data_IF_963303861644
#
_entry.id   IF_963303861644
#
_cell.length_a   1.000
_cell.length_b   1.000
_cell.length_c   1.000
_cell.angle_alpha   90.00
_cell.angle_beta   90.00
_cell.angle_gamma   90.00
#
_symmetry.space_group_name_H-M   'P 1'
#
loop_
_entity.id
_entity.type
_entity.pdbx_description
1 polymer ?
#
# COMPACT_ATOMS: atom_id res chain seq x y z
N UNK A 1 36.46 58.49 34.08
CA UNK A 1 34.94 58.38 33.31
C UNK A 1 35.25 57.51 32.60
N UNK A 2 34.10 56.26 32.73
CA UNK A 2 34.04 55.17 32.08
C UNK A 2 34.51 54.57 30.26
N UNK A 3 35.29 53.20 30.13
CA UNK A 3 34.79 52.75 28.93
C UNK A 3 35.29 51.05 29.38
N UNK A 4 34.35 50.34 28.58
CA UNK A 4 34.39 49.14 28.11
C UNK A 4 34.45 47.46 29.10
N UNK A 5 33.75 47.36 29.70
CA UNK A 5 33.45 45.99 29.41
C UNK A 5 32.51 45.63 28.66
N UNK A 6 33.34 44.84 27.28
CA UNK A 6 32.29 44.09 26.29
C UNK A 6 33.00 42.80 26.33
N UNK A 7 32.34 41.90 25.86
CA UNK A 7 31.96 40.62 25.11
C UNK A 7 32.80 39.18 25.65
N UNK A 8 31.92 38.72 27.16
CA UNK A 8 32.39 37.12 27.12
C UNK A 8 31.12 36.48 28.04
N UNK A 9 29.59 37.01 27.14
CA UNK A 9 28.94 36.29 27.47
C UNK A 9 27.16 36.47 26.51
N UNK A 10 27.81 35.22 25.07
CA UNK A 10 26.93 36.00 24.14
C UNK A 10 27.06 34.38 23.23
N UNK A 11 28.04 33.35 23.62
CA UNK A 11 28.35 32.29 22.41
C UNK A 11 28.20 30.96 23.06
N UNK A 12 27.59 30.65 23.83
CA UNK A 12 27.36 29.78 25.28
C UNK A 12 25.74 29.07 24.89
N UNK A 13 24.80 30.08 24.37
CA UNK A 13 23.22 29.35 24.59
C UNK A 13 23.06 28.95 23.23
N UNK A 14 23.63 29.42 21.94
CA UNK A 14 22.72 28.69 20.84
C UNK A 14 23.35 27.59 20.70
N UNK A 15 24.08 26.65 21.67
CA UNK A 15 24.10 25.29 20.75
C UNK A 15 23.51 24.37 21.55
N UNK A 16 22.74 24.65 22.74
CA UNK A 16 21.62 23.54 23.75
C UNK A 16 20.42 24.10 22.70
N UNK A 17 20.09 25.00 22.12
CA UNK A 17 18.81 24.90 21.33
C UNK A 17 18.84 24.09 19.91
N UNK A 18 20.04 24.29 19.18
CA UNK A 18 19.70 23.04 17.91
C UNK A 18 20.01 21.77 18.57
N UNK A 19 20.57 21.07 19.60
CA UNK A 19 20.63 19.88 19.71
C UNK A 19 18.83 19.25 20.22
N UNK A 20 18.28 20.42 20.92
CA UNK A 20 16.86 20.09 21.26
C UNK A 20 15.84 20.04 20.47
N UNK A 21 15.80 21.10 19.22
CA UNK A 21 15.17 20.76 17.92
C UNK A 21 15.45 19.59 17.43
N UNK A 22 16.65 19.29 17.01
CA UNK A 22 16.69 17.66 16.35
C UNK A 22 16.16 16.48 17.16
N UNK A 23 15.88 16.49 18.50
CA UNK A 23 14.86 15.38 18.95
C UNK A 23 13.71 15.36 18.62
N UNK A 24 12.59 16.79 18.60
CA UNK A 24 12.00 17.08 18.31
C UNK A 24 11.17 16.65 16.99
N UNK A 25 11.93 16.19 16.02
CA UNK A 25 11.77 15.89 14.46
C UNK A 25 12.03 13.66 14.06
N UNK A 26 11.97 13.08 15.51
CA UNK A 26 12.44 11.81 15.28
C UNK A 26 10.81 11.64 15.47
N UNK A 27 10.10 12.01 16.03
CA UNK A 27 9.06 11.61 16.72
C UNK A 27 7.89 11.00 15.74
N UNK A 28 8.32 11.69 14.28
CA UNK A 28 6.55 11.51 13.33
C UNK A 28 6.97 10.70 12.53
N UNK A 29 7.74 9.73 12.31
CA UNK A 29 8.06 8.69 11.29
C UNK A 29 7.80 7.39 11.61
N UNK A 30 7.10 7.12 12.00
CA UNK A 30 6.46 5.59 12.97
C UNK A 30 5.26 5.34 12.97
N UNK A 31 4.36 6.07 11.99
CA UNK A 31 2.68 5.60 11.68
C UNK A 31 2.60 4.16 11.54
N UNK A 32 3.30 3.43 12.42
CA UNK A 32 2.82 1.54 12.09
C UNK A 32 1.58 1.28 12.64
N UNK A 33 0.23 1.68 11.91
CA UNK A 33 -1.27 1.49 12.57
C UNK A 33 -1.42 0.05 12.76
N UNK A 34 -0.95 -0.15 14.25
CA UNK A 34 -1.44 -1.37 14.61
C UNK A 34 -2.75 -1.72 14.40
N UNK A 35 -3.20 -2.47 13.33
CA UNK A 35 -4.63 -2.61 13.24
C UNK A 35 -5.05 -3.92 14.13
N UNK A 36 -6.29 -3.32 14.98
CA UNK A 36 -7.20 -4.52 15.80
C UNK A 36 -7.18 -5.70 15.10
N UNK A 37 -7.15 -6.43 15.95
CA UNK A 37 -7.71 -8.43 15.47
C UNK A 37 -9.28 -8.12 14.96
N UNK A 38 -9.87 -7.18 15.69
CA UNK A 38 -10.78 -6.95 15.02
C UNK A 38 -11.38 -6.66 13.57
N UNK A 39 -10.27 -5.34 13.39
CA UNK A 39 -10.40 -5.00 12.15
C UNK A 39 -9.59 -5.39 11.11
N UNK A 40 -8.49 -6.46 11.66
CA UNK A 40 -8.43 -7.43 10.28
C UNK A 40 -9.79 -8.85 10.31
N UNK A 41 -10.10 -8.83 10.91
CA UNK A 41 -11.19 -9.93 10.84
C UNK A 41 -12.48 -9.36 10.09
N UNK A 42 -12.75 -8.29 10.03
CA UNK A 42 -13.85 -7.35 9.54
C UNK A 42 -13.92 -7.31 8.09
N UNK A 43 -12.50 -6.30 7.61
CA UNK A 43 -11.48 -6.67 6.46
C UNK A 43 -11.85 -8.24 5.95
N UNK A 44 -11.45 -8.99 6.08
CA UNK A 44 -11.33 -10.26 5.68
C UNK A 44 -12.75 -10.96 4.67
N UNK A 45 -14.03 -10.42 5.78
CA UNK A 45 -15.15 -11.02 6.16
C UNK A 45 -15.63 -9.76 4.85
N UNK A 46 -15.28 -8.62 4.69
CA UNK A 46 -15.62 -7.52 3.85
C UNK A 46 -15.19 -8.12 2.31
N UNK A 47 -14.18 -8.03 2.39
CA UNK A 47 -13.61 -9.06 1.26
C UNK A 47 -14.15 -10.09 0.44
N UNK A 48 -14.59 -11.00 1.02
CA UNK A 48 -14.70 -12.01 1.05
C UNK A 48 -16.75 -12.30 0.92
N UNK A 49 -17.20 -11.35 1.19
CA UNK A 49 -18.71 -10.61 0.77
C UNK A 49 -18.55 -10.31 -0.49
N UNK A 50 -17.52 -9.23 -0.60
CA UNK A 50 -17.20 -8.35 -1.92
C UNK A 50 -17.11 -9.28 -3.51
N UNK A 51 -16.48 -10.42 -3.07
CA UNK A 51 -15.73 -11.50 -4.14
C UNK A 51 -16.85 -12.28 -4.36
N UNK A 52 -17.85 -12.39 -3.15
CA UNK A 52 -19.18 -13.51 -3.58
C UNK A 52 -20.15 -12.49 -4.36
N UNK A 53 -20.11 -11.07 -4.43
CA UNK A 53 -21.51 -10.00 -4.82
C UNK A 53 -21.13 -9.97 -6.07
N UNK A 54 -21.89 -10.41 -6.84
CA UNK A 54 -21.04 -10.50 -8.78
C UNK A 54 -21.19 -8.79 -9.06
N UNK A 55 -22.45 -7.96 -8.78
CA UNK A 55 -22.24 -6.83 -9.16
C UNK A 55 -20.93 -6.43 -9.05
N UNK A 56 -20.68 -6.40 -7.46
CA UNK A 56 -19.62 -5.74 -6.87
C UNK A 56 -18.37 -5.93 -7.81
N UNK A 57 -18.39 -7.83 -7.75
CA UNK A 57 -16.85 -8.25 -7.95
C UNK A 57 -16.67 -7.94 -9.71
N UNK A 58 -17.60 -8.04 -10.39
CA UNK A 58 -17.56 -7.38 -11.59
C UNK A 58 -17.38 -5.66 -12.18
N UNK A 59 -17.73 -4.80 -11.48
CA UNK A 59 -17.42 -3.46 -11.25
C UNK A 59 -15.61 -3.34 -11.10
N UNK A 60 -15.33 -4.50 -9.91
CA UNK A 60 -13.73 -4.00 -9.20
C UNK A 60 -12.96 -4.51 -10.53
N UNK A 61 -13.22 -5.57 -11.68
CA UNK A 61 -13.14 -6.35 -12.69
C UNK A 61 -12.69 -5.11 -14.10
N UNK A 62 -13.96 -4.62 -14.31
CA UNK A 62 -13.83 -3.68 -15.41
C UNK A 62 -12.96 -2.04 -14.98
N UNK A 63 -12.79 -1.96 -13.11
CA UNK A 63 -12.02 -0.62 -13.00
C UNK A 63 -10.64 -1.18 -13.17
N UNK A 64 -9.99 -2.58 -12.85
CA UNK A 64 -8.64 -2.72 -12.52
C UNK A 64 -8.44 -2.26 -14.24
N UNK A 65 -6.67 -1.78 -14.00
CA UNK A 65 -6.33 -2.03 -15.27
C UNK A 65 -5.10 -2.99 -15.69
N UNK A 66 -5.04 -3.96 -14.58
CA UNK A 66 -4.11 -5.22 -14.84
C UNK A 66 -5.11 -5.93 -13.60
N UNK A 67 -4.70 -7.35 -14.15
CA UNK A 67 -5.60 -8.11 -13.69
C UNK A 67 -4.33 -9.22 -13.71
N UNK A 68 -4.23 -10.29 -12.47
CA UNK A 68 -3.20 -11.82 -12.86
C UNK A 68 -3.31 -12.13 -11.42
N UNK A 69 -2.66 -13.24 -11.91
CA UNK A 69 -2.53 -14.18 -10.42
C UNK A 69 -0.83 -13.90 -10.61
N UNK A 70 -0.60 -14.21 -8.98
CA UNK A 70 0.51 -13.99 -8.44
C UNK A 70 0.95 -14.84 -7.24
N UNK A 71 2.27 -14.88 -6.68
CA UNK A 71 2.63 -15.44 -5.34
C UNK A 71 3.42 -14.14 -4.40
N UNK A 72 2.91 -13.48 -3.53
CA UNK A 72 3.42 -13.02 -2.69
C UNK A 72 5.12 -13.13 -2.39
N UNK A 73 6.11 -12.37 -2.77
CA UNK A 73 7.44 -12.72 -2.37
C UNK A 73 7.97 -12.18 -1.35
N UNK A 74 7.32 -10.55 -1.15
CA UNK A 74 7.38 -9.77 0.41
C UNK A 74 6.83 -8.77 0.53
N UNK A 75 6.78 -8.63 1.84
CA UNK A 75 5.51 -7.56 2.25
C UNK A 75 7.15 -6.13 2.63
N UNK A 76 7.16 -4.94 2.20
CA UNK A 76 7.55 -4.35 3.24
C UNK A 76 6.54 -2.64 3.28
N UNK A 77 6.47 -2.36 4.35
CA UNK A 77 5.53 -0.83 4.79
C UNK A 77 4.87 -0.35 3.86
N UNK A 78 3.59 -1.10 3.12
CA UNK A 78 2.64 -0.33 2.67
C UNK A 78 3.02 -0.78 0.96
N UNK A 79 3.91 -1.70 0.34
CA UNK A 79 4.26 -2.22 -0.68
C UNK A 79 4.60 -3.74 -0.34
N UNK A 80 4.07 -4.38 -1.66
CA UNK A 80 3.65 -5.62 -2.11
C UNK A 80 4.85 -5.89 -2.95
N UNK A 81 6.08 -6.82 -3.01
CA UNK A 81 6.52 -7.62 -4.27
C UNK A 81 5.68 -9.18 -4.48
N UNK A 82 5.28 -9.18 -5.54
CA UNK A 82 4.79 -10.21 -6.32
C UNK A 82 5.09 -10.45 -7.49
N UNK A 83 5.56 -12.10 -7.47
CA UNK A 83 5.68 -12.74 -8.76
C UNK A 83 5.02 -12.66 -9.55
N UNK A 84 4.67 -12.55 -10.49
CA UNK A 84 3.73 -12.63 -11.88
C UNK A 84 3.70 -14.65 -12.54
N UNK A 85 2.70 -14.53 -12.37
CA UNK A 85 2.57 -15.95 -12.42
C UNK A 85 1.96 -16.18 -13.77
N UNK A 86 0.45 -15.32 -14.47
CA UNK A 86 0.14 -15.38 -15.53
C UNK A 86 -1.00 -14.15 -15.65
N UNK A 87 -0.83 -13.14 -16.64
CA UNK A 87 -1.22 -11.88 -16.16
C UNK A 87 -2.77 -12.30 -17.18
N UNK A 88 -3.72 -11.55 -16.65
CA UNK A 88 -5.05 -12.25 -17.37
C UNK A 88 -5.57 -10.93 -18.02
N UNK A 89 -5.39 -9.93 -17.81
CA UNK A 89 -5.44 -8.22 -17.93
C UNK A 89 -4.70 -7.51 -17.86
N UNK A 90 -3.89 -6.56 -19.43
CA UNK A 90 -2.81 -6.03 -19.21
C UNK A 90 -1.48 -6.83 -19.40
N UNK A 91 -0.70 -6.13 -19.77
CA UNK A 91 0.69 -6.91 -20.14
C UNK A 91 1.81 -6.63 -18.84
N UNK A 92 1.43 -7.83 -18.22
CA UNK A 92 2.56 -7.84 -16.90
C UNK A 92 3.27 -8.88 -17.20
N UNK A 93 4.85 -8.81 -16.89
CA UNK A 93 5.63 -9.96 -16.93
C UNK A 93 6.78 -9.31 -16.02
N UNK A 94 7.29 -10.93 -15.17
CA UNK A 94 8.18 -10.76 -14.17
C UNK A 94 7.48 -10.28 -12.88
N UNK A 95 8.05 -9.87 -11.65
CA UNK A 95 7.67 -8.85 -10.75
C UNK A 95 7.53 -7.82 -11.01
N UNK A 96 6.37 -7.98 -9.97
CA UNK A 96 5.83 -6.45 -9.76
C UNK A 96 5.77 -5.91 -8.30
N UNK A 97 5.95 -4.10 -8.19
CA UNK A 97 5.29 -3.68 -6.79
C UNK A 97 4.68 -3.43 -6.83
N UNK A 98 3.23 -3.71 -6.26
CA UNK A 98 1.97 -3.16 -5.36
C UNK A 98 2.21 -2.48 -4.55
N UNK A 99 1.71 -0.66 -4.86
CA UNK A 99 1.59 -0.22 -3.57
C UNK A 99 0.24 -0.73 -3.27
N UNK A 100 0.10 -0.48 -1.65
CA UNK A 100 -0.85 -0.78 -0.97
C UNK A 100 -1.66 0.43 -0.21
N UNK A 101 -2.94 0.80 -1.00
CA UNK A 101 -3.39 2.14 -0.47
C UNK A 101 -4.76 1.78 0.60
N UNK A 102 -5.39 0.59 0.56
CA UNK A 102 -6.41 0.11 1.54
C UNK A 102 -5.53 -0.50 3.17
N UNK A 103 -6.21 -0.16 4.13
CA UNK A 103 -6.24 -0.30 5.64
C UNK A 103 -5.84 -2.13 5.65
N UNK A 104 -6.72 -2.57 4.61
CA UNK A 104 -6.76 -4.27 4.75
C UNK A 104 -5.28 -4.65 3.90
N UNK A 105 -4.40 -4.05 3.74
CA UNK A 105 -2.94 -4.32 3.54
C UNK A 105 -2.30 -5.05 4.58
N UNK A 106 -2.61 -4.91 5.65
CA UNK A 106 -2.02 -6.02 6.76
C UNK A 106 -2.45 -7.50 6.89
N UNK A 107 -3.85 -7.52 6.53
CA UNK A 107 -4.32 -9.00 6.12
C UNK A 107 -3.57 -10.03 5.07
N UNK A 108 -2.54 -9.28 4.22
CA UNK A 108 -2.28 -10.38 3.21
C UNK A 108 -0.45 -10.88 3.60
N UNK A 109 -0.88 -12.40 3.49
CA UNK A 109 0.27 -13.04 4.48
C UNK A 109 1.47 -13.09 2.98
N UNK A 110 2.97 -13.10 3.51
CA UNK A 110 3.63 -13.38 2.72
C UNK A 110 3.60 -15.28 2.16
N UNK A 111 4.17 -15.21 1.29
CA UNK A 111 3.93 -16.46 0.26
C UNK A 111 2.41 -17.06 0.19
N UNK A 112 1.26 -15.46 -0.19
CA UNK A 112 0.15 -16.10 -0.07
C UNK A 112 0.15 -16.16 -1.87
N UNK A 113 -0.69 -16.82 -2.60
CA UNK A 113 -0.71 -16.70 -4.00
C UNK A 113 -2.26 -16.61 -3.95
N UNK A 114 -2.55 -15.82 -5.18
CA UNK A 114 -3.68 -15.19 -5.30
C UNK A 114 -4.13 -14.61 -6.87
N UNK A 115 -5.16 -14.21 -6.85
CA UNK A 115 -5.67 -13.19 -8.45
C UNK A 115 -5.58 -11.87 -7.44
N UNK A 116 -4.64 -10.90 -8.30
CA UNK A 116 -4.59 -9.74 -8.10
C UNK A 116 -5.18 -8.76 -8.68
N UNK A 117 -5.98 -7.30 -8.30
CA UNK A 117 -6.24 -6.63 -9.22
C UNK A 117 -6.16 -5.21 -8.89
N UNK A 118 -5.34 -4.78 -9.84
CA UNK A 118 -4.23 -3.44 -9.80
C UNK A 118 -4.72 -2.37 -11.21
N UNK A 119 -4.73 -1.35 -10.43
CA UNK A 119 -4.82 -0.10 -11.28
C UNK A 119 -3.13 0.84 -11.22
N UNK A 120 -3.24 1.82 -12.65
CA UNK A 120 -2.24 2.54 -12.50
C UNK A 120 -2.44 3.99 -11.92
N UNK A 121 -1.90 4.54 -10.84
CA UNK A 121 -2.29 5.29 -10.30
C UNK A 121 -1.94 6.39 -10.95
N UNK A 122 -3.07 7.68 -11.40
CA UNK A 122 -2.58 8.83 -12.09
C UNK A 122 -2.50 9.84 -11.35
N UNK A 123 -2.03 9.90 -10.36
CA UNK A 123 -2.05 11.22 -9.31
C UNK A 123 -3.10 11.78 -8.49
N UNK A 124 -4.59 11.01 -8.87
CA UNK A 124 -5.49 11.48 -8.07
C UNK A 124 -5.48 11.64 -6.49
N UNK A 125 -4.83 12.18 -5.61
CA UNK A 125 -5.19 12.58 -4.42
C UNK A 125 -3.88 12.05 -3.66
N UNK A 126 -3.14 11.17 -4.27
CA UNK A 126 -1.84 11.44 -3.75
C UNK A 126 -0.59 11.35 -4.52
N UNK A 127 0.37 12.70 -4.88
CA UNK A 127 1.41 12.17 -5.90
C UNK A 127 2.37 11.67 -5.62
N UNK A 128 2.33 11.09 -4.23
CA UNK A 128 3.63 9.88 -4.32
C UNK A 128 3.26 8.76 -5.08
N UNK A 129 2.03 8.13 -5.43
CA UNK A 129 1.85 7.21 -6.09
C UNK A 129 1.56 7.66 -7.53
N UNK A 130 1.64 8.49 -8.35
CA UNK A 130 1.81 9.11 -9.81
C UNK A 130 2.94 8.21 -10.73
N UNK A 131 2.00 7.17 -11.56
CA UNK A 131 2.61 6.34 -12.57
C UNK A 131 3.06 4.52 -11.70
N UNK A 132 2.54 4.56 -10.38
CA UNK A 132 2.62 3.49 -10.11
C UNK A 132 1.57 2.44 -9.80
N UNK A 133 2.21 1.15 -9.86
CA UNK A 133 0.92 0.05 -9.89
C UNK A 133 0.25 0.45 -8.39
N UNK A 134 -1.17 0.37 -8.16
CA UNK A 134 -1.74 0.53 -7.35
C UNK A 134 -2.44 -0.79 -6.73
N UNK A 135 -2.33 -1.45 -5.95
CA UNK A 135 -3.42 -2.75 -5.47
C UNK A 135 -4.79 -2.25 -4.99
N UNK A 136 -5.99 -2.00 -6.16
CA UNK A 136 -7.12 -1.71 -5.77
C UNK A 136 -8.20 -2.54 -5.15
N UNK A 137 -7.95 -3.97 -5.60
CA UNK A 137 -8.95 -4.79 -4.87
C UNK A 137 -8.05 -6.23 -5.43
N UNK A 138 -8.34 -7.06 -3.58
CA UNK A 138 -7.89 -8.45 -3.45
C UNK A 138 -6.36 -8.34 -1.94
N UNK A 139 -6.02 -9.46 -2.25
CA UNK A 139 -6.28 -10.67 -3.09
C UNK A 139 -7.10 -11.63 -2.67
N UNK A 140 -7.31 -11.72 -4.16
CA UNK A 140 -8.74 -13.06 -4.19
C UNK A 140 -8.13 -14.38 -4.37
N UNK A 141 -8.79 -15.35 -3.70
CA UNK A 141 -8.55 -16.85 -3.79
C UNK A 141 -8.42 -17.64 -5.12
N UNK A 142 -7.41 -17.74 -5.06
CA UNK A 142 -7.03 -18.77 -6.49
C UNK A 142 -7.98 -19.63 -6.42
N UNK A 143 -9.61 -19.66 -6.76
CA UNK A 143 -10.63 -20.83 -6.72
C UNK A 143 -11.06 -20.84 -8.30
N UNK A 144 -11.21 -21.86 -9.23
CA UNK A 144 -11.59 -22.33 -10.20
C UNK A 144 -13.40 -21.26 -10.55
N UNK A 145 -13.70 -21.61 -10.01
CA UNK A 145 -15.20 -20.37 -9.67
C UNK A 145 -14.61 -19.10 -9.94
N UNK A 146 -13.91 -18.08 -9.23
CA UNK A 146 -13.36 -17.14 -9.11
C UNK A 146 -12.81 -17.00 -10.43
N UNK A 147 -11.81 -18.07 -11.12
CA UNK A 147 -11.11 -17.65 -12.46
C UNK A 147 -12.15 -17.96 -13.35
N UNK A 148 -13.19 -18.76 -13.47
CA UNK A 148 -14.20 -18.67 -14.51
C UNK A 148 -14.90 -17.52 -14.40
N UNK A 149 -15.45 -17.05 -12.92
CA UNK A 149 -15.80 -15.71 -13.53
C UNK A 149 -15.41 -14.36 -13.67
N UNK A 150 -14.04 -14.30 -13.77
CA UNK A 150 -13.44 -13.53 -14.31
C UNK A 150 -12.67 -13.50 -15.39
N UNK A 151 -12.65 -14.88 -16.03
CA UNK A 151 -12.24 -14.93 -17.70
C UNK A 151 -13.65 -14.50 -18.59
N UNK A 152 -14.77 -14.43 -17.75
CA UNK A 152 -15.71 -14.13 -18.21
C UNK A 152 -16.01 -12.82 -18.60
N UNK A 153 -15.99 -12.54 -17.32
CA UNK A 153 -15.96 -10.59 -17.23
C UNK A 153 -14.87 -9.93 -18.02
N UNK A 154 -13.39 -10.82 -18.29
CA UNK A 154 -12.75 -9.96 -18.75
C UNK A 154 -12.61 -9.86 -20.45
N UNK A 155 -13.81 -10.69 -20.98
CA UNK A 155 -14.13 -11.42 -22.35
C UNK A 155 -15.08 -10.50 -22.88
N UNK A 156 -16.42 -10.43 -22.23
CA UNK A 156 -16.64 -9.07 -22.13
C UNK A 156 -16.95 -7.73 -22.21
#
# INVERSE_FOLDING_TARGET
>A
MSNRASKMGRIRIEISAILALGCLLCVSLGNSRNLSTKELLECRANLSRAVRNDTIFLERIHQADYIFTGKIKDLQEGRLHVRVKRAIKGLLNGTLDLILNDTCAVYIRRSYTGIFMARRDFGFGNLKHLGKVVMHFGPVPLTLANLDRLNSAVRD
#
